data_IF_490990241097
#
_entry.id   IF_490990241097
#
_cell.length_a   1.000
_cell.length_b   1.000
_cell.length_c   1.000
_cell.angle_alpha   90.00
_cell.angle_beta   90.00
_cell.angle_gamma   90.00
#
_symmetry.space_group_name_H-M   'P 1'
#
loop_
_entity.id
_entity.type
_entity.pdbx_description
1 polymer ?
#
# COMPACT_ATOMS: atom_id res chain seq x y z
N UNK A 1 -8.31 24.09 8.71
CA UNK A 1 -7.67 23.89 8.11
C UNK A 1 -7.54 22.82 7.61
N UNK A 2 -7.94 22.37 7.54
CA UNK A 2 -8.06 22.12 7.48
C UNK A 2 -7.90 21.43 6.23
N UNK A 3 -6.99 21.64 6.67
CA UNK A 3 -6.30 21.36 5.72
C UNK A 3 -6.68 19.80 5.14
N UNK A 4 -6.86 19.96 3.76
CA UNK A 4 -7.39 19.23 3.62
C UNK A 4 -6.40 18.16 3.15
N UNK A 5 -6.43 17.02 3.57
CA UNK A 5 -5.16 15.78 2.99
C UNK A 5 -5.71 14.83 1.46
N UNK A 6 -6.92 15.16 1.41
CA UNK A 6 -7.37 14.80 0.00
C UNK A 6 -6.92 16.07 -0.75
N UNK A 7 -6.70 15.25 -2.31
CA UNK A 7 -6.93 15.89 -3.42
C UNK A 7 -7.75 15.07 -4.44
N UNK A 8 -8.08 15.62 -5.80
CA UNK A 8 -8.56 14.74 -6.61
C UNK A 8 -8.14 13.65 -7.11
N UNK A 9 -6.97 13.60 -7.01
CA UNK A 9 -6.02 11.91 -7.11
C UNK A 9 -5.64 11.42 -6.16
N UNK A 10 -5.65 11.95 -4.99
CA UNK A 10 -4.67 10.92 -3.74
C UNK A 10 -5.43 11.73 -2.35
N UNK A 11 -4.96 11.12 -1.38
CA UNK A 11 -5.17 11.37 -0.35
C UNK A 11 -4.60 11.08 0.36
N UNK A 12 -4.04 11.70 1.60
CA UNK A 12 -2.89 11.55 2.67
C UNK A 12 -2.97 10.24 4.38
N UNK A 13 -2.53 9.14 3.89
CA UNK A 13 -2.92 8.40 5.02
C UNK A 13 -1.54 8.57 6.25
N UNK A 14 -1.86 8.22 7.45
CA UNK A 14 -0.71 8.79 8.21
C UNK A 14 -0.94 7.20 9.21
N UNK A 15 0.49 6.55 8.90
CA UNK A 15 0.20 5.06 9.87
C UNK A 15 1.92 5.37 10.28
N UNK A 16 1.67 4.29 11.70
CA UNK A 16 3.13 3.89 11.99
C UNK A 16 3.74 2.78 11.77
N UNK A 17 4.58 2.38 11.01
CA UNK A 17 5.46 1.07 10.50
C UNK A 17 6.05 0.42 11.61
N UNK A 18 6.34 -0.53 12.11
CA UNK A 18 6.91 -1.09 13.02
C UNK A 18 8.69 -1.21 12.40
N UNK A 19 9.80 -1.08 13.30
CA UNK A 19 10.69 -0.53 12.91
C UNK A 19 11.61 -1.56 11.75
N UNK A 20 10.63 -3.16 12.02
CA UNK A 20 11.66 -4.39 11.90
C UNK A 20 10.86 -4.28 9.90
N UNK A 21 9.41 -3.76 10.01
CA UNK A 21 9.02 -3.52 8.81
C UNK A 21 9.53 -2.69 7.27
N UNK A 22 10.04 -1.50 8.06
CA UNK A 22 10.73 -0.61 7.44
C UNK A 22 12.20 -0.93 7.23
N UNK A 23 13.02 -1.73 8.17
CA UNK A 23 14.02 -2.31 7.67
C UNK A 23 14.26 -3.20 6.41
N UNK A 24 13.03 -3.87 6.62
CA UNK A 24 12.81 -5.08 5.42
C UNK A 24 12.57 -3.82 3.99
N UNK A 25 11.74 -3.00 4.05
CA UNK A 25 11.31 -2.58 2.97
C UNK A 25 12.53 -1.82 2.19
N UNK A 26 13.32 -0.87 3.10
CA UNK A 26 15.21 -0.57 2.68
C UNK A 26 15.54 -1.67 1.84
N UNK A 27 15.65 -2.51 2.45
CA UNK A 27 16.68 -3.54 2.11
C UNK A 27 15.99 -3.98 0.89
N UNK A 28 14.76 -3.93 0.03
CA UNK A 28 14.42 -4.83 -0.96
C UNK A 28 13.75 -3.71 -1.61
N UNK A 29 13.93 -2.39 -1.44
CA UNK A 29 13.70 -1.24 -2.49
C UNK A 29 14.01 -1.18 -3.93
N UNK A 30 13.71 -1.05 -4.74
CA UNK A 30 14.64 -1.28 -6.21
C UNK A 30 15.97 0.05 -6.12
N UNK A 31 16.77 0.41 -6.64
CA UNK A 31 17.32 1.75 -6.87
C UNK A 31 16.68 2.89 -7.51
N UNK A 32 16.22 3.78 -6.84
CA UNK A 32 15.37 5.27 -6.91
C UNK A 32 14.15 4.94 -6.72
N UNK A 33 13.62 3.90 -6.17
CA UNK A 33 12.28 3.87 -5.55
C UNK A 33 11.78 4.73 -4.66
N UNK A 34 11.13 5.66 -4.15
CA UNK A 34 10.93 5.96 -3.10
C UNK A 34 10.02 4.83 -2.18
N UNK A 35 10.22 5.60 -0.75
CA UNK A 35 9.60 4.73 0.49
C UNK A 35 7.80 4.72 -0.02
N UNK A 36 7.42 6.12 -0.93
CA UNK A 36 6.10 6.02 -0.77
C UNK A 36 5.56 5.37 -1.96
N UNK A 37 6.90 5.41 -3.26
CA UNK A 37 6.37 4.74 -4.05
C UNK A 37 6.20 2.99 -3.89
N UNK A 38 6.75 2.47 -3.27
CA UNK A 38 7.14 1.09 -2.45
C UNK A 38 5.73 0.46 -1.63
N UNK A 39 5.13 1.51 -0.78
CA UNK A 39 3.91 1.31 0.07
C UNK A 39 3.00 1.51 -1.06
N UNK A 40 2.67 2.18 -1.98
CA UNK A 40 1.55 2.40 -3.11
C UNK A 40 1.86 0.72 -3.53
N UNK A 41 2.78 0.94 -4.28
CA UNK A 41 3.08 -0.68 -4.72
C UNK A 41 2.36 -1.70 -4.02
N UNK A 42 3.00 -1.97 -2.80
CA UNK A 42 2.31 -2.81 -1.85
C UNK A 42 0.45 -2.71 -1.42
N UNK A 43 0.28 -1.80 -1.14
CA UNK A 43 -1.24 -1.34 -1.53
C UNK A 43 -1.79 -2.04 -2.41
N UNK A 44 -1.26 -1.65 -3.86
CA UNK A 44 -2.14 -2.47 -4.98
C UNK A 44 -1.88 -3.56 -5.24
N UNK A 45 -0.64 -4.47 -4.56
CA UNK A 45 -0.32 -5.71 -4.76
C UNK A 45 -1.54 -6.44 -3.33
N UNK A 46 -1.50 -5.95 -2.77
CA UNK A 46 -2.89 -6.20 -1.34
C UNK A 46 -3.82 -6.20 -1.93
N UNK A 47 -4.33 -5.30 -2.75
CA UNK A 47 -5.76 -4.92 -3.09
C UNK A 47 -5.90 -6.12 -3.94
N UNK A 48 -5.08 -6.41 -5.32
CA UNK A 48 -5.53 -7.42 -6.01
C UNK A 48 -5.61 -8.84 -5.42
N UNK A 49 -4.61 -8.68 -4.67
CA UNK A 49 -4.44 -10.22 -4.10
C UNK A 49 -6.13 -10.48 -3.13
N UNK A 50 -6.62 -9.45 -2.17
CA UNK A 50 -7.78 -9.50 -1.83
C UNK A 50 -8.70 -9.70 -2.53
N UNK A 51 -8.65 -8.98 -4.07
CA UNK A 51 -9.38 -8.81 -4.66
C UNK A 51 -10.30 -10.58 -4.97
N UNK A 52 -8.86 -11.15 -5.94
CA UNK A 52 -8.66 -12.26 -6.04
C UNK A 52 -9.40 -13.71 -5.01
N UNK A 53 -9.07 -13.30 -3.87
CA UNK A 53 -9.34 -13.92 -3.04
C UNK A 53 -11.29 -13.72 -2.75
N UNK A 54 -11.24 -13.00 -3.30
CA UNK A 54 -13.19 -12.23 -2.82
C UNK A 54 -13.85 -13.27 -3.91
N UNK A 55 -13.41 -13.14 -5.28
CA UNK A 55 -13.86 -13.51 -6.23
C UNK A 55 -13.70 -14.56 -6.18
N UNK A 56 -12.86 -15.34 -6.03
CA UNK A 56 -12.63 -17.04 -5.55
C UNK A 56 -13.95 -17.45 -4.88
N UNK A 57 -14.39 -16.84 -3.37
CA UNK A 57 -14.99 -17.43 -2.75
C UNK A 57 -16.41 -17.15 -3.12
N UNK A 58 -16.84 -16.04 -4.31
CA UNK A 58 -17.80 -16.03 -4.28
C UNK A 58 -18.31 -17.08 -5.38
N UNK A 59 -16.99 -17.40 -5.77
CA UNK A 59 -17.54 -18.45 -7.27
C UNK A 59 -17.50 -20.41 -6.29
N UNK A 60 -16.84 -20.21 -5.32
CA UNK A 60 -16.92 -21.05 -4.52
C UNK A 60 -18.58 -21.89 -4.21
N UNK A 61 -18.98 -22.86 -4.27
CA UNK A 61 -19.96 -23.19 -4.22
C UNK A 61 -20.41 -24.59 -3.38
#
# INVERSE_FOLDING_TARGET
MATSNKNAKSQLFTVRVPHEVVAEMESLKDDGESSAGFIVTSMRGEIKRRQRKKAKEANKE
#
